data_IF_500381128548
#
_entry.id   IF_500381128548
#
_cell.length_a   1.000
_cell.length_b   1.000
_cell.length_c   1.000
_cell.angle_alpha   90.00
_cell.angle_beta   90.00
_cell.angle_gamma   90.00
#
_symmetry.space_group_name_H-M   'P 1'
#
loop_
_entity.id
_entity.type
_entity.pdbx_description
1 polymer ?
#
# COMPACT_ATOMS: atom_id res chain seq x y z
N UNK A 1 34.82 8.23 4.02
CA UNK A 1 33.90 7.08 3.90
C UNK A 1 32.50 7.69 3.73
N UNK A 2 31.75 7.39 3.01
CA UNK A 2 30.23 7.32 2.62
C UNK A 2 29.38 6.39 3.22
N UNK A 3 28.53 6.57 4.43
CA UNK A 3 27.44 5.10 4.62
C UNK A 3 26.41 5.95 3.84
N UNK A 4 26.02 4.59 3.50
CA UNK A 4 24.64 4.64 2.79
C UNK A 4 23.54 3.67 3.52
N UNK A 5 22.27 3.94 4.39
CA UNK A 5 21.16 3.32 4.66
C UNK A 5 20.32 2.99 3.77
N UNK A 6 19.69 1.71 3.36
CA UNK A 6 18.46 1.93 3.10
C UNK A 6 17.48 1.26 3.69
N UNK A 7 16.32 1.08 3.42
CA UNK A 7 15.08 0.17 4.21
C UNK A 7 14.97 -0.97 4.29
N UNK A 8 15.83 -1.74 2.95
CA UNK A 8 15.77 -3.10 3.18
C UNK A 8 16.91 -3.65 1.94
N UNK A 9 17.47 -5.20 2.60
CA UNK A 9 18.74 -5.42 1.98
C UNK A 9 18.70 -5.55 0.60
N UNK A 10 17.60 -5.65 0.09
CA UNK A 10 17.27 -6.10 -1.80
C UNK A 10 17.50 -4.61 -1.98
N UNK A 11 17.73 -3.41 -1.70
CA UNK A 11 17.36 -2.06 -2.13
C UNK A 11 19.06 -1.84 -1.91
N UNK A 12 19.20 -2.05 -0.88
CA UNK A 12 21.07 -1.59 -0.55
C UNK A 12 21.71 -2.50 -1.44
N UNK A 13 21.67 -3.87 -1.94
CA UNK A 13 22.76 -4.64 -2.64
C UNK A 13 22.28 -4.00 -4.47
N UNK A 14 20.83 -3.21 -4.71
CA UNK A 14 21.11 -2.85 -6.03
C UNK A 14 21.87 -1.31 -6.05
N UNK A 15 21.65 -0.53 -5.14
CA UNK A 15 22.80 0.48 -5.24
C UNK A 15 23.73 -0.15 -5.20
N UNK A 16 24.46 -0.99 -4.09
CA UNK A 16 25.78 -1.04 -3.75
C UNK A 16 26.38 -1.24 -5.25
N UNK A 17 25.37 -2.41 -5.97
CA UNK A 17 26.02 -2.70 -7.48
C UNK A 17 26.29 -1.73 -8.07
N UNK A 18 25.39 -0.86 -8.18
CA UNK A 18 25.40 0.58 -9.35
C UNK A 18 26.78 1.53 -8.26
N UNK A 19 26.69 1.65 -7.34
CA UNK A 19 27.77 2.25 -6.89
C UNK A 19 29.39 1.33 -6.72
N UNK A 20 29.27 0.36 -7.12
CA UNK A 20 30.56 -0.64 -6.77
C UNK A 20 31.06 -0.82 -5.61
N UNK A 21 29.66 -0.98 -4.46
CA UNK A 21 30.22 -1.40 -3.19
C UNK A 21 29.79 -2.84 -3.10
N UNK A 22 30.48 -3.68 -3.69
CA UNK A 22 30.50 -5.30 -4.17
C UNK A 22 31.15 -6.25 -2.83
N UNK A 23 31.94 -5.56 -1.86
CA UNK A 23 32.32 -6.33 -0.87
C UNK A 23 31.77 -6.93 0.48
N UNK A 24 30.90 -8.11 0.32
CA UNK A 24 30.00 -8.76 0.96
C UNK A 24 30.84 -8.41 2.90
N UNK A 25 29.99 -8.33 3.71
CA UNK A 25 29.92 -8.09 4.71
C UNK A 25 29.17 -8.35 5.85
N UNK A 26 29.53 -8.76 7.26
CA UNK A 26 28.22 -9.39 7.98
C UNK A 26 27.30 -7.63 8.21
N UNK A 27 26.06 -8.17 7.69
CA UNK A 27 25.04 -6.75 7.57
C UNK A 27 25.65 -5.57 6.72
N UNK A 28 26.57 -5.20 6.31
CA UNK A 28 26.61 -4.55 5.20
C UNK A 28 27.43 -4.98 3.73
N UNK A 29 27.55 -3.92 3.16
CA UNK A 29 28.56 -4.11 2.07
C UNK A 29 29.96 -3.15 1.77
N UNK A 30 30.83 -3.14 0.83
CA UNK A 30 31.48 -1.83 0.98
C UNK A 30 32.24 -1.75 -0.38
N UNK A 31 33.32 -0.87 -0.65
CA UNK A 31 33.82 -0.79 -1.70
C UNK A 31 33.42 0.91 -2.37
N UNK A 32 34.79 1.12 -3.17
CA UNK A 32 34.66 2.31 -3.94
C UNK A 32 34.11 3.31 -2.70
N UNK A 33 34.72 3.66 -1.68
CA UNK A 33 34.53 4.64 -0.77
C UNK A 33 33.01 5.08 0.14
N UNK A 34 32.78 3.70 -0.06
CA UNK A 34 31.32 3.72 0.46
C UNK A 34 31.27 2.32 1.67
N UNK A 35 30.08 2.56 2.33
CA UNK A 35 29.72 1.01 3.22
C UNK A 35 28.28 1.62 3.13
N UNK A 36 27.43 0.45 2.67
CA UNK A 36 26.07 0.61 2.42
C UNK A 36 25.21 -0.36 2.86
N UNK A 37 24.64 -0.32 4.28
CA UNK A 37 23.74 -0.89 5.41
C UNK A 37 22.40 -0.88 5.05
N UNK A 38 21.81 -1.74 5.81
CA UNK A 38 20.29 -1.74 5.81
C UNK A 38 19.30 -1.54 7.09
N UNK A 39 18.30 -1.17 6.93
CA UNK A 39 16.97 -1.39 7.79
C UNK A 39 16.50 -2.91 7.53
N UNK A 40 15.71 -3.75 8.06
CA UNK A 40 14.61 -4.10 7.60
C UNK A 40 12.97 -4.28 8.38
N UNK A 41 13.01 -3.19 7.43
CA UNK A 41 11.47 -2.04 8.38
C UNK A 41 11.87 -1.47 9.48
N UNK A 42 10.86 -1.37 10.46
CA UNK A 42 11.06 -0.53 11.72
C UNK A 42 12.39 -1.37 12.70
N UNK A 43 13.34 -0.93 13.15
CA UNK A 43 14.19 -1.59 13.78
C UNK A 43 13.95 -0.85 15.56
N UNK A 44 13.55 0.67 15.25
CA UNK A 44 12.99 1.10 16.19
C UNK A 44 11.76 1.56 16.58
N UNK A 45 11.13 1.78 17.84
CA UNK A 45 9.68 1.94 17.96
C UNK A 45 9.66 2.87 19.06
N UNK A 46 8.50 3.21 19.50
CA UNK A 46 7.90 3.74 21.22
C UNK A 46 7.85 3.01 22.12
N UNK A 47 8.64 3.46 23.20
CA UNK A 47 8.92 2.56 24.16
C UNK A 47 7.08 2.25 24.77
N UNK A 48 6.40 1.30 25.39
CA UNK A 48 5.60 0.18 25.70
C UNK A 48 5.48 0.97 27.57
N UNK A 49 3.76 1.43 27.84
CA UNK A 49 3.44 2.11 29.45
C UNK A 49 5.11 1.35 30.30
N UNK A 50 4.90 0.70 30.49
CA UNK A 50 6.21 -0.15 31.24
C UNK A 50 7.10 0.52 31.80
N UNK A 51 7.58 1.02 30.35
CA UNK A 51 8.93 2.21 30.46
C UNK A 51 8.31 3.72 31.31
N UNK A 52 7.47 3.87 31.35
CA UNK A 52 6.40 4.87 32.41
C UNK A 52 6.25 4.70 33.33
N UNK A 53 7.01 3.67 34.00
CA UNK A 53 6.19 3.07 35.43
C UNK A 53 4.57 2.35 35.36
N UNK A 54 3.96 2.13 34.15
CA UNK A 54 2.72 1.47 34.23
C UNK A 54 2.46 0.62 33.56
N UNK A 55 2.36 -0.32 34.79
CA UNK A 55 2.21 -2.24 34.87
C UNK A 55 1.29 -3.16 34.24
N UNK A 56 0.09 -2.38 34.55
CA UNK A 56 -1.19 -2.90 34.11
C UNK A 56 -2.16 -1.79 34.26
N UNK A 57 -3.08 -2.28 33.73
CA UNK A 57 -4.33 -1.86 33.35
C UNK A 57 -5.30 -1.23 34.55
N UNK A 58 -4.99 -0.48 35.17
CA UNK A 58 -5.81 0.20 35.73
C UNK A 58 -6.43 1.77 35.30
N UNK A 59 -7.34 2.07 35.90
CA UNK A 59 -8.43 3.39 36.18
C UNK A 59 -7.84 4.87 36.47
N UNK A 60 -6.89 4.29 37.61
CA UNK A 60 -6.36 5.20 38.12
C UNK A 60 -4.55 5.80 37.63
N UNK A 61 -4.33 4.76 36.43
CA UNK A 61 -2.82 5.31 35.63
C UNK A 61 -3.49 6.09 34.19
N UNK A 62 -5.06 6.63 33.87
CA UNK A 62 -5.13 7.22 32.91
C UNK A 62 -5.64 8.02 33.20
N UNK A 63 -5.51 9.20 31.98
CA UNK A 63 -4.62 8.82 31.28
C UNK A 63 -3.03 8.84 30.73
N UNK A 64 -2.64 7.77 29.94
CA UNK A 64 -0.77 7.59 30.22
C UNK A 64 -0.53 8.80 29.17
N UNK A 65 0.41 9.64 29.91
CA UNK A 65 0.80 10.99 29.10
C UNK A 65 2.33 10.53 29.14
N UNK A 66 3.05 10.33 28.13
CA UNK A 66 4.22 10.23 28.32
C UNK A 66 4.91 11.60 28.13
N UNK A 67 5.66 12.24 29.06
CA UNK A 67 6.60 13.73 28.90
C UNK A 67 6.88 13.97 27.57
N UNK A 68 8.14 12.70 27.60
CA UNK A 68 8.76 12.32 26.26
C UNK A 68 8.47 10.83 25.93
N UNK A 69 8.72 10.69 24.41
CA UNK A 69 8.83 9.60 24.12
C UNK A 69 9.96 9.04 24.01
N UNK A 70 9.90 7.70 24.19
CA UNK A 70 11.28 6.66 24.42
C UNK A 70 11.27 5.96 23.29
N UNK A 71 12.26 6.26 22.63
CA UNK A 71 12.82 5.04 21.70
C UNK A 71 13.27 3.93 22.17
N UNK A 72 13.18 2.89 21.74
CA UNK A 72 13.78 1.37 22.27
C UNK A 72 13.90 0.66 20.89
N UNK A 73 14.61 -0.18 20.40
CA UNK A 73 14.76 -1.51 19.83
C UNK A 73 13.24 -1.91 20.09
N UNK A 74 13.08 -2.69 18.43
CA UNK A 74 11.92 -3.54 18.54
C UNK A 74 11.43 -4.67 18.79
N UNK A 75 10.96 -4.98 19.90
CA UNK A 75 10.44 -6.35 21.00
C UNK A 75 9.90 -7.14 19.95
N UNK A 76 10.34 -8.56 20.43
CA UNK A 76 9.94 -9.62 20.21
C UNK A 76 9.34 -10.52 21.67
N UNK A 77 8.11 -11.25 21.08
CA UNK A 77 7.57 -11.84 22.02
C UNK A 77 8.34 -12.86 23.33
N UNK A 78 8.79 -13.25 24.52
CA UNK A 78 9.53 -13.86 24.94
C UNK A 78 8.83 -15.00 25.82
N UNK A 79 9.01 -15.52 26.67
CA UNK A 79 8.97 -16.53 27.66
C UNK A 79 7.98 -15.65 28.76
N UNK A 80 8.75 -14.70 28.91
CA UNK A 80 8.02 -13.87 29.82
C UNK A 80 8.01 -12.42 29.16
N UNK A 81 6.63 -12.23 29.01
CA UNK A 81 6.73 -10.52 28.19
C UNK A 81 7.24 -10.52 26.66
N UNK A 82 7.67 -9.40 26.71
CA UNK A 82 8.84 -9.05 25.16
C UNK A 82 10.38 -8.67 25.90
N UNK A 83 11.04 -8.83 24.66
CA UNK A 83 12.27 -8.46 24.96
C UNK A 83 12.86 -7.73 23.61
N UNK A 84 14.09 -7.18 23.54
CA UNK A 84 14.56 -6.83 22.67
C UNK A 84 14.44 -8.02 21.12
N UNK A 85 14.57 -7.66 20.47
CA UNK A 85 14.56 -8.40 19.08
C UNK A 85 15.81 -8.52 18.69
N UNK A 86 16.62 -9.55 19.09
CA UNK A 86 18.25 -10.25 18.84
C UNK A 86 19.20 -9.84 17.37
N UNK A 87 18.28 -9.91 16.10
CA UNK A 87 18.43 -9.72 15.06
C UNK A 87 18.77 -7.81 14.74
N UNK A 88 17.45 -7.50 15.52
CA UNK A 88 17.59 -6.06 15.09
C UNK A 88 18.44 -5.38 16.08
N UNK A 89 19.01 -5.77 17.32
CA UNK A 89 20.01 -5.33 17.96
C UNK A 89 21.40 -6.04 17.34
N UNK A 90 21.61 -6.53 16.75
CA UNK A 90 23.11 -7.44 15.86
C UNK A 90 22.80 -5.97 14.69
N UNK A 91 22.00 -6.10 13.65
CA UNK A 91 21.77 -4.95 12.75
C UNK A 91 22.34 -3.42 13.33
N UNK A 92 21.46 -2.79 14.55
CA UNK A 92 21.67 -1.58 14.68
C UNK A 92 23.37 -1.40 15.07
N UNK A 93 23.93 -2.79 15.89
CA UNK A 93 25.24 -2.74 16.07
C UNK A 93 26.05 -2.56 14.96
N UNK A 94 25.92 -2.66 14.06
CA UNK A 94 26.61 -2.70 12.56
C UNK A 94 26.24 -1.19 12.04
N UNK A 95 25.00 -0.72 12.35
CA UNK A 95 24.78 0.67 11.60
C UNK A 95 25.26 1.37 12.10
N UNK A 96 25.68 1.65 13.49
CA UNK A 96 26.30 2.45 14.63
C UNK A 96 27.54 1.83 14.00
N UNK A 97 28.57 1.16 13.91
CA UNK A 97 29.50 1.20 13.44
C UNK A 97 30.17 1.57 12.24
N UNK A 98 29.07 1.24 10.94
CA UNK A 98 29.05 1.85 9.66
C UNK A 98 29.09 3.67 10.12
N UNK A 99 28.08 3.87 10.62
CA UNK A 99 28.05 5.43 10.85
C UNK A 99 29.37 5.99 11.10
N UNK A 100 29.63 5.43 12.29
CA UNK A 100 31.10 6.20 13.23
C UNK A 100 32.45 6.20 12.47
N UNK A 101 32.58 5.11 10.92
CA UNK A 101 33.28 5.12 10.12
C UNK A 101 33.45 5.97 9.24
N UNK A 102 32.16 6.46 8.97
CA UNK A 102 31.98 7.39 7.71
C UNK A 102 31.58 8.83 7.75
N UNK A 103 32.02 9.94 7.20
CA UNK A 103 32.12 11.40 7.49
C UNK A 103 30.50 11.82 7.13
N UNK A 104 29.95 11.26 5.81
CA UNK A 104 28.44 11.69 5.54
C UNK A 104 27.54 10.09 5.40
N UNK A 105 26.17 10.33 5.58
CA UNK A 105 25.52 9.39 5.32
C UNK A 105 24.62 9.73 4.33
N UNK A 106 24.28 9.07 3.30
CA UNK A 106 22.95 9.01 2.24
C UNK A 106 21.83 8.02 2.63
N UNK A 107 20.82 8.20 2.76
CA UNK A 107 19.41 8.23 3.03
C UNK A 107 18.74 7.50 1.80
N UNK A 108 19.05 6.40 1.67
CA UNK A 108 18.47 5.33 0.90
C UNK A 108 16.51 4.58 0.79
N UNK A 109 16.00 4.68 2.35
CA UNK A 109 15.02 4.54 2.94
C UNK A 109 14.10 4.86 1.63
N UNK A 110 13.13 4.47 1.82
CA UNK A 110 11.97 4.63 0.62
C UNK A 110 11.49 6.04 1.16
N UNK A 111 10.94 6.36 -0.34
CA UNK A 111 10.33 8.19 -0.28
C UNK A 111 9.35 8.41 0.00
N UNK A 112 9.34 8.02 1.40
CA UNK A 112 7.55 8.81 1.84
C UNK A 112 7.96 8.71 3.31
N UNK A 113 6.79 8.61 4.33
CA UNK A 113 6.81 8.90 5.82
C UNK A 113 7.66 8.36 6.33
N UNK A 114 7.12 6.84 6.35
CA UNK A 114 7.61 5.80 6.93
C UNK A 114 9.10 5.00 6.60
N UNK A 115 9.46 6.01 5.35
CA UNK A 115 11.06 5.43 5.28
C UNK A 115 12.20 6.49 5.84
N UNK A 116 11.41 7.71 6.06
CA UNK A 116 11.47 8.90 6.63
C UNK A 116 11.91 8.64 8.65
N UNK A 117 10.55 7.88 9.04
CA UNK A 117 10.51 7.78 10.37
C UNK A 117 11.58 6.70 10.56
N UNK A 118 11.67 5.78 9.78
CA UNK A 118 12.75 4.47 9.89
C UNK A 118 14.16 5.06 10.25
N UNK A 119 14.30 5.98 9.09
CA UNK A 119 15.89 6.70 9.16
C UNK A 119 15.93 7.46 11.08
N UNK A 120 15.22 8.47 11.02
CA UNK A 120 15.49 9.27 11.85
C UNK A 120 15.13 8.56 13.06
N UNK A 121 14.60 7.57 13.05
CA UNK A 121 14.50 6.79 14.88
C UNK A 121 16.08 6.28 15.09
N UNK A 122 16.05 5.66 13.69
CA UNK A 122 17.64 4.90 13.88
C UNK A 122 19.04 5.95 14.10
N UNK A 123 18.96 6.79 13.54
CA UNK A 123 19.58 8.26 13.24
C UNK A 123 19.54 8.60 14.97
N UNK A 124 18.67 9.00 15.46
CA UNK A 124 18.20 9.79 16.76
C UNK A 124 18.35 8.31 18.36
N UNK A 125 18.07 7.25 17.79
CA UNK A 125 18.54 6.42 18.70
C UNK A 125 19.74 5.95 18.90
N UNK A 126 20.58 5.90 17.83
CA UNK A 126 22.11 5.86 18.16
C UNK A 126 22.75 6.81 18.41
N UNK A 127 21.95 7.83 18.48
CA UNK A 127 23.11 9.47 19.03
C UNK A 127 23.95 10.19 17.85
N UNK A 128 23.25 9.59 16.84
CA UNK A 128 24.22 10.08 15.67
C UNK A 128 24.06 11.94 15.44
N UNK A 129 25.21 12.53 15.09
CA UNK A 129 25.00 13.87 14.71
C UNK A 129 25.90 14.04 13.10
N UNK A 130 26.17 12.97 12.48
CA UNK A 130 27.06 13.49 10.97
C UNK A 130 25.94 13.44 10.58
N UNK A 131 26.40 14.72 8.90
CA UNK A 131 25.37 15.11 8.49
C UNK A 131 24.70 14.18 7.41
N UNK A 132 23.55 14.50 6.80
CA UNK A 132 22.68 13.59 6.07
C UNK A 132 22.07 13.98 4.99
N UNK A 133 22.19 13.35 3.47
CA UNK A 133 21.43 13.90 2.66
C UNK A 133 20.60 12.45 2.03
N UNK A 134 19.65 12.93 1.59
CA UNK A 134 18.50 12.01 1.03
C UNK A 134 19.02 11.61 -0.47
N UNK A 135 18.37 10.39 -0.33
CA UNK A 135 18.23 9.68 -1.90
C UNK A 135 16.74 9.69 -1.91
N UNK A 136 16.31 10.43 -2.81
CA UNK A 136 14.74 10.40 -3.00
C UNK A 136 14.24 9.78 -4.32
N UNK A 137 14.00 8.49 -3.99
CA UNK A 137 13.45 8.21 -5.70
C UNK A 137 12.41 7.34 -5.04
N UNK A 138 11.55 7.09 -6.45
CA UNK A 138 10.30 6.34 -6.49
C UNK A 138 9.98 4.68 -7.20
N UNK A 139 11.23 4.66 -7.92
CA UNK A 139 11.59 3.33 -8.56
C UNK A 139 12.78 3.20 -8.71
N UNK A 140 13.71 1.98 -8.55
CA UNK A 140 14.49 1.06 -8.28
C UNK A 140 15.35 0.81 -9.67
N UNK A 141 15.17 1.31 -11.30
CA UNK A 141 15.54 1.31 -12.15
C UNK A 141 16.69 1.39 -12.10
N UNK A 142 17.93 0.51 -12.69
CA UNK A 142 19.16 1.63 -12.80
C UNK A 142 19.91 2.75 -13.36
N UNK A 143 18.81 3.41 -14.14
CA UNK A 143 18.86 4.95 -13.98
C UNK A 143 18.21 5.44 -13.43
N UNK A 144 17.07 5.68 -12.49
CA UNK A 144 16.60 6.54 -11.43
C UNK A 144 17.23 6.15 -10.14
N UNK A 145 18.25 5.51 -9.82
CA UNK A 145 19.22 5.52 -8.76
C UNK A 145 20.54 6.44 -9.64
N UNK A 146 20.89 6.05 -10.19
CA UNK A 146 22.26 7.19 -11.04
C UNK A 146 21.71 8.44 -10.88
N UNK A 147 20.81 8.61 -11.74
CA UNK A 147 19.78 10.14 -11.38
C UNK A 147 19.31 10.60 -10.44
N UNK A 148 19.09 9.65 -9.26
CA UNK A 148 19.00 10.34 -7.60
C UNK A 148 20.40 10.31 -7.02
N UNK A 149 20.90 9.33 -7.37
CA UNK A 149 22.84 9.47 -6.75
C UNK A 149 23.42 10.83 -7.29
N UNK A 150 23.37 11.46 -8.17
CA UNK A 150 23.42 12.73 -9.12
C UNK A 150 22.47 14.07 -8.47
N UNK A 151 22.10 13.95 -7.57
CA UNK A 151 20.53 14.79 -7.54
C UNK A 151 20.36 14.74 -6.08
N UNK A 152 21.04 14.06 -4.74
CA UNK A 152 21.39 13.96 -3.19
C UNK A 152 20.60 15.44 -2.90
N UNK A 153 19.37 14.85 -2.16
CA UNK A 153 19.03 16.49 -1.47
C UNK A 153 19.00 16.60 0.14
N UNK A 154 19.07 17.61 0.63
CA UNK A 154 19.67 18.00 1.86
C UNK A 154 18.62 17.27 3.12
N UNK A 155 19.07 16.61 3.85
CA UNK A 155 18.18 16.31 5.18
C UNK A 155 16.95 16.90 5.74
N UNK A 156 17.76 18.42 5.72
CA UNK A 156 16.51 18.95 6.42
C UNK A 156 15.04 19.67 5.48
N UNK A 157 15.49 19.58 4.33
CA UNK A 157 14.09 19.33 3.53
C UNK A 157 12.92 18.56 3.95
N UNK A 158 13.14 17.61 4.91
CA UNK A 158 12.71 16.75 4.81
C UNK A 158 11.93 16.14 6.48
N UNK A 159 12.32 17.32 7.33
CA UNK A 159 11.91 17.45 8.62
C UNK A 159 10.61 17.64 8.95
N UNK A 160 10.08 18.26 8.07
CA UNK A 160 8.64 18.43 8.60
C UNK A 160 7.85 17.46 8.32
N UNK A 161 8.20 16.39 6.93
CA UNK A 161 7.61 14.86 6.81
C UNK A 161 7.94 13.89 8.03
N UNK A 162 9.24 14.16 8.66
CA UNK A 162 9.16 13.63 9.62
C UNK A 162 8.58 13.43 10.92
N UNK A 163 8.48 14.94 11.21
CA UNK A 163 7.49 15.51 12.15
C UNK A 163 6.13 15.55 11.97
N UNK A 164 5.97 15.34 11.07
CA UNK A 164 4.22 14.82 10.28
C UNK A 164 4.22 13.03 10.89
N UNK A 165 5.53 12.31 10.38
CA UNK A 165 5.62 10.61 10.70
C UNK A 165 5.88 10.47 12.28
N UNK A 166 6.24 11.82 13.01
CA UNK A 166 6.81 11.36 14.37
C UNK A 166 5.28 11.61 15.07
N UNK A 167 4.63 12.56 14.58
CA UNK A 167 3.36 13.01 15.52
C UNK A 167 2.15 12.36 15.17
N UNK A 168 2.36 11.43 14.27
CA UNK A 168 1.18 9.91 13.75
C UNK A 168 1.34 9.47 14.56
N UNK A 169 2.90 8.78 14.45
CA UNK A 169 3.32 7.36 15.62
C UNK A 169 2.89 7.76 17.09
N UNK A 170 3.42 8.96 17.29
CA UNK A 170 3.02 9.33 18.96
C UNK A 170 1.70 9.27 19.43
N UNK A 171 0.34 10.15 18.47
CA UNK A 171 -0.94 9.88 18.55
C UNK A 171 -1.48 8.87 18.43
N UNK A 172 -1.23 7.72 17.42
CA UNK A 172 -1.52 6.35 17.49
C UNK A 172 -1.07 5.52 18.50
N UNK A 173 0.16 6.19 19.12
CA UNK A 173 0.17 5.25 20.46
C UNK A 173 -0.42 5.44 21.75
N UNK A 174 -0.87 7.27 21.48
CA UNK A 174 -1.69 8.01 23.20
C UNK A 174 -2.89 6.88 22.63
N UNK A 175 -3.94 6.48 21.61
CA UNK A 175 -5.19 7.20 21.32
C UNK A 175 -5.12 5.44 21.79
N UNK A 176 -4.19 4.65 21.13
CA UNK A 176 -4.05 2.86 20.94
C UNK A 176 -3.66 2.79 22.48
N UNK A 177 -2.88 2.95 23.08
CA UNK A 177 -2.70 2.52 24.63
C UNK A 177 -3.88 2.82 25.66
N UNK A 178 -4.11 4.29 25.80
CA UNK A 178 -5.02 4.56 26.14
C UNK A 178 -6.33 4.15 26.11
N UNK A 179 -7.14 4.41 24.95
CA UNK A 179 -7.84 3.66 24.63
C UNK A 179 -8.51 2.63 24.50
N UNK A 180 -7.75 1.42 24.42
CA UNK A 180 -7.38 0.07 24.62
C UNK A 180 -7.66 -0.25 26.40
N UNK A 181 -6.35 0.53 26.63
CA UNK A 181 -6.69 0.18 28.56
C UNK A 181 -8.29 0.57 29.31
N UNK A 182 -8.60 1.74 29.00
CA UNK A 182 -9.83 2.01 29.17
C UNK A 182 -11.11 1.14 29.33
N UNK A 183 -11.16 0.94 27.85
CA UNK A 183 -12.20 0.06 27.28
C UNK A 183 -11.96 -1.11 28.25
N UNK A 184 -10.94 -2.28 27.88
CA UNK A 184 -10.37 -3.39 28.56
C UNK A 184 -10.73 -3.25 30.55
N UNK A 185 -10.50 -1.92 30.66
CA UNK A 185 -10.89 -1.87 32.54
C UNK A 185 -12.18 -1.19 32.60
N UNK A 186 -13.29 -0.88 31.60
CA UNK A 186 -14.49 -0.65 31.58
C UNK A 186 -15.41 -2.30 31.55
N UNK A 187 -14.77 -2.79 30.58
CA UNK A 187 -15.46 -4.24 30.40
C UNK A 187 -14.92 -4.88 31.58
N UNK A 188 -14.16 -5.17 32.30
CA UNK A 188 -14.11 -5.74 33.51
C UNK A 188 -12.97 -6.87 33.37
N UNK A 189 -12.90 -7.83 32.00
CA UNK A 189 -11.99 -8.52 31.46
C UNK A 189 -11.92 -8.58 30.51
N UNK A 190 -10.41 -9.49 30.22
CA UNK A 190 -9.84 -9.35 28.17
C UNK A 190 -9.43 -7.90 28.21
N UNK A 191 -8.52 -8.55 27.04
CA UNK A 191 -8.31 -7.30 26.21
C UNK A 191 -9.25 -7.02 25.21
N UNK A 192 -9.64 -5.20 25.01
CA UNK A 192 -10.16 -5.00 23.76
C UNK A 192 -9.46 -3.71 23.02
N UNK A 193 -8.79 -4.22 22.36
CA UNK A 193 -8.11 -3.23 21.67
C UNK A 193 -8.86 -2.25 20.43
N UNK A 194 -8.31 -1.15 20.46
CA UNK A 194 -8.96 0.08 19.65
C UNK A 194 -7.86 0.47 18.84
N UNK A 195 -7.54 0.82 17.91
CA UNK A 195 -7.22 2.11 17.00
C UNK A 195 -7.20 2.65 15.70
N UNK A 196 -6.72 3.36 15.25
CA UNK A 196 -7.08 4.34 14.53
C UNK A 196 -8.01 3.50 13.30
N UNK A 197 -6.97 2.36 12.79
CA UNK A 197 -7.41 1.52 11.67
C UNK A 197 -8.10 0.23 11.80
N UNK A 198 -8.11 -0.36 12.59
CA UNK A 198 -8.66 -1.63 13.54
C UNK A 198 -10.15 -1.11 13.54
N UNK A 199 -10.44 -0.33 14.69
CA UNK A 199 -11.76 0.16 14.80
C UNK A 199 -12.50 0.43 13.90
N UNK A 200 -12.71 1.83 13.06
CA UNK A 200 -13.10 2.23 11.55
C UNK A 200 -13.63 0.99 10.66
N UNK A 201 -12.64 0.30 10.54
CA UNK A 201 -12.89 -1.12 9.77
C UNK A 201 -14.01 -2.14 10.55
N UNK A 202 -13.89 -2.92 12.07
CA UNK A 202 -14.82 -3.05 12.90
C UNK A 202 -16.01 -2.76 12.43
N UNK A 203 -16.16 -1.58 12.67
CA UNK A 203 -17.36 -0.23 12.60
C UNK A 203 -18.07 -0.87 11.18
N UNK A 204 -17.28 -0.75 10.02
CA UNK A 204 -17.76 -0.71 8.43
C UNK A 204 -18.47 -2.20 8.47
N UNK A 205 -17.97 -3.26 9.57
CA UNK A 205 -18.28 -4.20 8.86
C UNK A 205 -19.39 -4.63 9.99
N UNK A 206 -19.53 -4.17 10.92
CA UNK A 206 -20.60 -4.46 11.71
C UNK A 206 -21.27 -3.37 11.23
N UNK A 207 -21.75 -2.52 11.03
CA UNK A 207 -22.72 -1.06 10.14
C UNK A 207 -23.49 -2.40 8.96
N UNK A 208 -22.44 -2.51 8.15
CA UNK A 208 -22.95 -3.62 7.46
C UNK A 208 -23.77 -4.75 7.43
N UNK A 209 -23.54 -5.50 8.34
CA UNK A 209 -23.96 -6.75 8.81
C UNK A 209 -25.44 -5.90 9.62
N UNK A 210 -25.40 -4.93 10.47
CA UNK A 210 -26.85 -4.68 10.71
C UNK A 210 -27.70 -4.53 9.57
N UNK A 211 -27.24 -3.77 8.75
CA UNK A 211 -27.94 -2.79 8.07
C UNK A 211 -28.76 -4.49 7.15
N UNK A 212 -27.97 -5.37 6.98
CA UNK A 212 -28.56 -6.55 6.13
C UNK A 212 -29.17 -7.44 7.06
N UNK A 213 -28.94 -7.45 8.50
CA UNK A 213 -29.67 -8.33 9.05
C UNK A 213 -31.51 -7.69 9.89
N UNK A 214 -31.02 -6.44 9.51
CA UNK A 214 -32.41 -5.55 9.76
C UNK A 214 -32.74 -5.00 8.36
N UNK A 215 -32.54 -5.52 6.93
CA UNK A 215 -33.01 -4.80 5.77
C UNK A 215 -34.39 -5.65 5.82
N UNK A 216 -35.35 -4.57 5.58
CA UNK A 216 -36.86 -4.79 5.56
C UNK A 216 -37.17 -5.02 3.74
N UNK A 217 -37.59 -5.63 3.45
CA UNK A 217 -37.66 -5.71 1.56
C UNK A 217 -38.94 -4.21 1.11
N UNK A 218 -38.51 -3.37 0.72
CA UNK A 218 -40.38 -2.75 0.51
C UNK A 218 -40.53 -3.11 -1.21
N UNK A 219 -41.44 -3.46 -1.76
CA UNK A 219 -42.04 -4.10 -2.76
C UNK A 219 -42.49 -2.44 -3.81
N UNK A 220 -42.26 -2.71 -4.94
CA UNK A 220 -42.27 -1.76 -5.64
C UNK A 220 -42.67 -2.27 -7.33
N UNK A 221 -43.90 -1.25 -7.89
CA UNK A 221 -44.65 -1.75 -9.18
C UNK A 221 -44.05 -1.44 -9.64
N UNK A 222 -43.45 -2.23 -11.80
CA UNK A 222 -42.97 -1.40 -12.65
C UNK A 222 -43.88 -1.81 -13.77
N UNK A 223 -43.87 -1.22 -14.53
CA UNK A 223 -44.66 -1.51 -15.75
C UNK A 223 -43.56 -2.28 -17.24
N UNK A 224 -43.96 -3.34 -17.67
CA UNK A 224 -43.15 -3.91 -18.50
C UNK A 224 -44.12 -4.20 -20.06
N UNK A 225 -43.38 -3.64 -20.60
CA UNK A 225 -44.94 -3.85 -22.33
C UNK A 225 -43.53 -4.29 -23.27
N UNK A 226 -44.51 -5.91 -23.84
CA UNK A 226 -43.82 -6.00 -24.89
C UNK A 226 -44.60 -5.47 -25.84
N UNK A 227 -43.33 -4.73 -27.05
CA UNK A 227 -44.42 -4.43 -28.65
C UNK A 227 -43.52 -5.01 -29.67
N UNK A 228 -44.29 -4.68 -30.96
CA UNK A 228 -43.57 -4.89 -32.00
C UNK A 228 -43.63 -3.75 -32.69
N UNK A 229 -42.91 -3.39 -33.78
CA UNK A 229 -43.00 -2.73 -35.31
C UNK A 229 -42.63 -4.14 -36.30
N UNK A 230 -43.20 -3.78 -37.35
CA UNK A 230 -43.15 -5.18 -38.48
C UNK A 230 -42.36 -6.50 -37.51
N UNK A 231 -41.75 -6.72 -37.78
CA UNK A 231 -41.07 -8.13 -37.36
C UNK A 231 -39.79 -7.86 -36.10
N UNK A 232 -40.31 -6.61 -35.81
CA UNK A 232 -38.93 -5.88 -34.97
C UNK A 232 -39.73 -6.45 -33.50
N UNK A 233 -39.41 -7.06 -32.49
CA UNK A 233 -39.92 -7.21 -31.03
C UNK A 233 -39.35 -6.95 -30.24
N UNK A 234 -39.73 -5.88 -29.15
CA UNK A 234 -38.80 -5.13 -28.38
C UNK A 234 -39.84 -5.24 -27.05
N UNK A 235 -38.64 -5.01 -25.61
CA UNK A 235 -39.35 -4.74 -24.11
C UNK A 235 -39.25 -3.22 -23.61
N UNK A 236 -40.21 -2.50 -23.40
CA UNK A 236 -39.90 -1.53 -22.95
C UNK A 236 -40.68 -1.42 -21.73
N UNK A 237 -39.74 -0.61 -20.78
CA UNK A 237 -39.56 -0.87 -19.20
C UNK A 237 -40.21 0.57 -18.47
N UNK A 238 -41.29 1.04 -18.04
CA UNK A 238 -41.51 2.53 -17.13
C UNK A 238 -40.20 2.49 -16.59
N UNK A 239 -39.62 4.44 -16.46
CA UNK A 239 -38.64 4.80 -15.91
C UNK A 239 -39.54 5.02 -14.27
N UNK A 240 -40.53 5.14 -14.11
CA UNK A 240 -41.46 5.61 -13.13
C UNK A 240 -41.48 4.43 -12.56
N UNK A 241 -41.25 4.40 -10.80
CA UNK A 241 -41.70 2.72 -10.22
C UNK A 241 -43.05 3.61 -9.29
N UNK A 242 -43.58 2.60 -8.45
CA UNK A 242 -44.41 2.88 -7.85
C UNK A 242 -44.59 2.06 -6.53
N UNK A 243 -44.66 2.71 -5.34
CA UNK A 243 -44.78 1.93 -4.12
C UNK A 243 -46.46 0.99 -3.79
N UNK A 244 -47.35 1.86 -4.75
CA UNK A 244 -48.59 1.60 -4.52
C UNK A 244 -49.04 0.27 -5.52
N UNK A 245 -49.35 -0.55 -5.24
CA UNK A 245 -50.17 -1.46 -6.17
C UNK A 245 -51.10 -1.17 -7.17
N UNK A 246 -52.40 0.11 -6.72
CA UNK A 246 -53.11 0.40 -7.20
C UNK A 246 -52.77 1.67 -8.35
N UNK A 247 -51.60 2.77 -7.97
CA UNK A 247 -51.21 3.51 -8.74
C UNK A 247 -50.66 3.06 -9.89
N UNK A 248 -50.24 1.59 -9.82
CA UNK A 248 -49.26 0.77 -10.96
C UNK A 248 -50.65 0.64 -11.56
N UNK A 249 -51.49 -0.49 -11.36
CA UNK A 249 -53.08 -0.94 -12.00
C UNK A 249 -53.23 0.92 -12.84
N UNK A 250 -53.08 1.21 -12.35
CA UNK A 250 -53.94 2.46 -12.75
C UNK A 250 -53.06 3.01 -13.70
N UNK A 251 -51.96 3.30 -13.96
CA UNK A 251 -50.91 3.55 -14.93
C UNK A 251 -51.17 2.65 -16.23
N UNK A 252 -50.73 1.08 -15.64
CA UNK A 252 -50.96 -0.20 -16.75
C UNK A 252 -51.91 0.15 -17.07
N UNK A 253 -53.58 0.91 -17.10
CA UNK A 253 -54.72 0.31 -17.85
C UNK A 253 -54.53 1.61 -19.15
N UNK A 254 -54.32 3.07 -18.44
CA UNK A 254 -53.96 4.01 -19.49
C UNK A 254 -52.89 3.65 -20.39
N UNK A 255 -51.91 3.15 -20.52
CA UNK A 255 -51.08 2.45 -21.24
C UNK A 255 -51.72 1.16 -22.53
N UNK A 256 -53.15 0.35 -21.74
CA UNK A 256 -53.84 -0.24 -22.53
C UNK A 256 -54.79 0.46 -23.26
N UNK A 257 -55.13 1.21 -22.61
CA UNK A 257 -56.47 2.12 -23.00
C UNK A 257 -55.67 2.79 -24.42
N UNK A 258 -54.47 3.72 -24.58
CA UNK A 258 -53.89 4.17 -25.55
C UNK A 258 -53.48 3.15 -26.77
N UNK A 259 -53.35 1.56 -26.45
CA UNK A 259 -52.95 0.80 -27.78
C UNK A 259 -51.53 0.86 -28.49
N UNK A 260 -51.13 1.83 -28.08
CA UNK A 260 -49.89 1.98 -28.62
C UNK A 260 -48.83 2.56 -28.12
N UNK A 261 -47.58 2.30 -28.19
CA UNK A 261 -46.24 3.43 -27.70
C UNK A 261 -46.08 4.16 -28.77
N UNK A 262 -45.59 5.46 -28.32
CA UNK A 262 -44.53 6.18 -29.39
C UNK A 262 -43.30 6.53 -28.79
N UNK A 263 -42.17 6.11 -29.98
CA UNK A 263 -40.99 6.54 -29.99
C UNK A 263 -40.95 8.14 -29.71
N UNK A 264 -40.18 8.73 -29.06
CA UNK A 264 -40.39 10.16 -29.12
C UNK A 264 -38.72 10.41 -29.26
N UNK A 265 -37.44 9.66 -28.88
CA UNK A 265 -36.30 9.74 -29.04
C UNK A 265 -35.67 8.88 -29.57
N UNK A 266 -34.41 8.62 -30.16
CA UNK A 266 -33.63 7.56 -30.37
C UNK A 266 -32.23 8.00 -30.01
N UNK A 267 -31.21 8.23 -29.06
CA UNK A 267 -30.16 8.32 -29.14
C UNK A 267 -29.03 7.07 -29.24
N UNK A 268 -28.36 7.55 -30.05
CA UNK A 268 -26.68 7.03 -30.35
C UNK A 268 -25.83 7.57 -29.61
N UNK A 269 -25.00 6.18 -28.51
CA UNK A 269 -24.20 6.91 -28.01
C UNK A 269 -22.68 6.06 -28.42
N UNK A 270 -21.58 6.43 -28.94
CA UNK A 270 -20.58 5.34 -28.59
C UNK A 270 -19.80 5.61 -27.52
N UNK A 271 -19.70 4.17 -26.83
CA UNK A 271 -18.74 4.53 -25.77
C UNK A 271 -17.44 3.96 -25.91
N UNK A 272 -16.19 4.66 -25.79
CA UNK A 272 -15.46 4.25 -25.45
C UNK A 272 -14.83 3.32 -23.99
N UNK A 273 -14.21 1.86 -23.80
CA UNK A 273 -14.22 1.68 -22.95
C UNK A 273 -12.42 1.49 -22.56
N UNK A 274 -12.23 2.47 -22.03
CA UNK A 274 -11.23 2.54 -21.94
C UNK A 274 -10.31 1.65 -20.72
N UNK A 275 -9.20 0.90 -21.11
CA UNK A 275 -8.23 0.15 -20.33
C UNK A 275 -8.19 0.16 -18.99
N UNK A 276 -8.44 -0.57 -18.13
CA UNK A 276 -8.22 -0.55 -17.03
C UNK A 276 -6.63 0.00 -16.09
N UNK A 277 -6.82 0.51 -15.28
CA UNK A 277 -5.22 1.15 -14.37
C UNK A 277 -4.45 0.23 -14.13
N UNK A 278 -3.14 -0.23 -13.96
CA UNK A 278 -2.14 -0.88 -13.23
C UNK A 278 -2.96 -1.30 -11.89
N UNK A 279 -2.42 -2.32 -11.28
CA UNK A 279 -2.69 -3.05 -10.37
C UNK A 279 -1.93 -1.88 -9.00
N UNK A 280 -2.73 -1.60 -7.86
CA UNK A 280 -2.52 -1.74 -6.57
C UNK A 280 -2.81 -3.11 -5.66
N UNK A 281 -2.19 -3.07 -4.75
CA UNK A 281 -2.49 -4.15 -3.51
C UNK A 281 -3.82 -4.29 -3.58
N UNK A 282 -5.04 -2.76 -3.22
CA UNK A 282 -6.23 -3.85 -2.82
C UNK A 282 -6.87 -4.09 -4.37
N UNK A 283 -6.80 -3.59 -5.20
CA UNK A 283 -7.28 -3.91 -6.45
C UNK A 283 -6.73 -5.43 -7.26
N UNK A 284 -5.43 -5.61 -6.63
CA UNK A 284 -5.29 -7.05 -7.71
C UNK A 284 -5.85 -8.30 -6.03
N UNK A 285 -5.94 -7.67 -5.02
CA UNK A 285 -6.55 -8.46 -3.80
C UNK A 285 -7.97 -8.74 -3.72
N UNK A 286 -9.07 -7.64 -4.87
CA UNK A 286 -9.98 -7.50 -4.94
C UNK A 286 -10.24 -8.65 -6.76
N UNK A 287 -9.21 -8.43 -7.32
CA UNK A 287 -9.63 -9.15 -8.53
C UNK A 287 -9.07 -10.77 -8.45
N UNK A 288 -8.25 -11.16 -7.65
CA UNK A 288 -7.78 -12.21 -6.98
C UNK A 288 -8.78 -13.15 -6.26
N UNK A 289 -9.67 -12.55 -5.18
CA UNK A 289 -10.94 -13.18 -4.71
C UNK A 289 -11.95 -13.43 -5.90
N UNK A 290 -12.03 -12.20 -6.67
CA UNK A 290 -13.27 -12.50 -7.63
C UNK A 290 -12.82 -14.00 -8.44
N UNK A 291 -11.88 -13.51 -8.93
CA UNK A 291 -11.00 -14.54 -10.34
C UNK A 291 -10.77 -16.02 -9.46
N UNK A 292 -10.65 -16.04 -8.58
CA UNK A 292 -9.72 -17.33 -7.77
C UNK A 292 -10.00 -18.07 -6.38
N UNK A 293 -10.56 -17.02 -6.25
CA UNK A 293 -11.51 -16.77 -4.36
C UNK A 293 -10.22 -16.92 -4.04
N UNK A 294 -8.85 -16.35 -4.05
CA UNK A 294 -7.91 -16.19 -2.96
C UNK A 294 -8.08 -15.19 -1.87
N UNK A 295 -8.03 -15.31 -0.40
CA UNK A 295 -7.90 -14.18 0.35
C UNK A 295 -7.43 -13.33 0.07
N UNK A 296 -7.21 -12.01 0.57
CA UNK A 296 -6.30 -10.86 0.63
C UNK A 296 -5.45 -11.42 1.19
N UNK A 297 -5.06 -12.16 2.41
CA UNK A 297 -4.01 -12.55 3.21
C UNK A 297 -2.77 -13.59 1.98
N UNK A 298 -3.54 -14.13 1.49
CA UNK A 298 -3.02 -15.31 0.44
C UNK A 298 -2.85 -14.89 -0.77
N UNK A 299 -3.57 -13.67 -1.42
CA UNK A 299 -2.71 -12.61 -2.63
C UNK A 299 -1.69 -11.90 -2.04
N UNK A 300 -1.58 -11.19 -0.79
CA UNK A 300 -0.58 -10.79 -0.41
C UNK A 300 0.55 -11.91 0.02
N UNK A 301 0.75 -12.66 0.44
CA UNK A 301 1.69 -14.25 0.45
C UNK A 301 2.54 -14.15 -0.95
N UNK A 302 1.63 -14.45 -1.87
CA UNK A 302 1.98 -14.80 -3.05
C UNK A 302 2.56 -13.75 -3.84
N UNK A 303 2.23 -12.01 -3.74
CA UNK A 303 2.85 -11.47 -4.22
C UNK A 303 4.16 -10.88 -4.05
N UNK A 304 3.98 -10.75 -2.17
CA UNK A 304 5.60 -10.99 -1.73
C UNK A 304 6.30 -11.95 -1.81
N UNK A 305 6.17 -13.04 -1.90
CA UNK A 305 7.37 -14.28 -2.55
C UNK A 305 7.42 -14.32 -4.12
N UNK A 306 6.70 -13.49 -5.10
CA UNK A 306 7.08 -13.13 -6.56
C UNK A 306 7.88 -11.76 -5.83
N UNK A 307 7.89 -11.11 -5.53
CA UNK A 307 8.58 -9.72 -5.05
C UNK A 307 10.44 -10.21 -4.29
N UNK A 308 9.89 -10.92 -3.60
CA UNK A 308 11.34 -11.65 -2.94
C UNK A 308 12.37 -12.32 -3.80
N UNK A 309 11.35 -13.34 -4.61
CA UNK A 309 12.04 -13.66 -6.35
C UNK A 309 12.62 -12.79 -7.54
N UNK A 310 12.61 -11.41 -7.04
CA UNK A 310 12.75 -10.38 -7.90
C UNK A 310 11.61 -10.51 -9.45
N UNK A 311 10.73 -11.10 -9.90
CA UNK A 311 10.02 -11.20 -10.69
C UNK A 311 8.67 -10.11 -10.72
N UNK A 312 8.56 -9.71 -9.85
CA UNK A 312 7.41 -8.23 -9.54
C UNK A 312 7.80 -7.17 -8.85
N UNK A 313 7.29 -5.94 -8.94
CA UNK A 313 7.81 -4.88 -8.20
C UNK A 313 7.05 -5.49 -6.33
N UNK A 314 7.04 -3.65 -6.07
CA UNK A 314 6.63 -4.23 -4.13
C UNK A 314 5.15 -4.21 -4.29
N UNK A 315 4.51 -5.16 -3.99
CA UNK A 315 3.29 -5.76 -3.62
C UNK A 315 2.32 -4.36 -3.01
N UNK A 316 3.25 -3.70 -1.73
CA UNK A 316 2.81 -2.94 -0.75
C UNK A 316 2.72 -1.30 -1.39
N UNK A 317 2.17 -1.54 -2.50
CA UNK A 317 1.84 0.14 -3.02
C UNK A 317 -0.07 0.46 -3.23
N UNK A 318 -0.17 1.74 -2.83
CA UNK A 318 -1.20 2.14 -3.30
C UNK A 318 -1.27 3.16 -4.65
N UNK A 319 -0.41 2.84 -5.43
CA UNK A 319 -0.61 3.85 -6.79
C UNK A 319 -0.66 2.92 -7.34
N UNK A 320 -1.74 3.20 -8.27
CA UNK A 320 -1.97 2.82 -10.13
C UNK A 320 -1.18 3.22 -11.07
N UNK A 321 -0.17 3.81 -10.87
CA UNK A 321 0.12 4.80 -12.23
C UNK A 321 2.08 4.34 -11.98
N UNK A 322 2.86 4.19 -13.02
CA UNK A 322 4.34 4.48 -12.98
C UNK A 322 4.51 5.37 -13.85
N UNK A 323 5.55 5.85 -13.10
CA UNK A 323 6.66 6.75 -13.64
C UNK A 323 7.43 6.53 -15.15
N UNK A 324 7.30 8.02 -15.76
CA UNK A 324 8.68 7.81 -17.08
C UNK A 324 9.72 6.75 -17.05
N UNK A 325 10.58 6.80 -16.46
CA UNK A 325 11.34 5.98 -16.79
C UNK A 325 11.15 4.40 -16.40
N UNK A 326 10.07 3.94 -15.71
CA UNK A 326 9.74 2.69 -16.12
C UNK A 326 8.73 2.50 -16.82
N UNK A 327 8.15 3.26 -17.86
CA UNK A 327 7.48 3.20 -19.38
C UNK A 327 8.14 2.72 -20.16
N UNK A 328 9.44 3.14 -20.40
CA UNK A 328 10.77 3.36 -21.12
C UNK A 328 10.47 1.64 -21.54
N UNK A 329 11.03 1.02 -19.97
CA UNK A 329 11.46 -0.52 -20.20
C UNK A 329 10.08 -1.30 -20.48
N UNK A 330 8.94 -0.78 -20.16
CA UNK A 330 7.79 -1.81 -20.79
C UNK A 330 7.80 -2.46 -21.84
N UNK A 331 8.11 -1.86 -23.22
CA UNK A 331 8.11 -2.76 -24.18
C UNK A 331 8.96 -3.74 -24.37
N UNK A 332 10.18 -3.70 -23.62
CA UNK A 332 11.31 -5.27 -23.08
C UNK A 332 10.67 -6.23 -22.13
N UNK A 333 9.67 -5.99 -21.03
CA UNK A 333 8.55 -6.61 -20.19
C UNK A 333 7.77 -6.72 -20.95
N UNK A 334 6.86 -6.49 -22.14
CA UNK A 334 5.94 -6.64 -22.92
C UNK A 334 6.49 -8.29 -23.72
N UNK A 335 7.69 -8.09 -24.42
CA UNK A 335 8.58 -8.81 -25.46
C UNK A 335 8.73 -10.33 -24.44
N UNK A 336 9.24 -10.33 -22.91
CA UNK A 336 9.79 -11.66 -21.80
C UNK A 336 8.60 -12.14 -21.47
N UNK A 337 7.16 -11.42 -21.73
CA UNK A 337 5.83 -11.72 -21.54
C UNK A 337 5.36 -13.15 -22.79
N UNK A 338 5.82 -12.60 -24.35
CA UNK A 338 6.18 -13.58 -25.35
C UNK A 338 6.80 -14.92 -25.07
N UNK A 339 8.09 -14.77 -23.89
CA UNK A 339 8.12 -16.67 -23.59
C UNK A 339 7.69 -17.61 -22.78
N UNK A 340 5.94 -16.83 -22.44
CA UNK A 340 5.34 -17.81 -21.91
C UNK A 340 3.77 -18.27 -22.44
N UNK A 341 3.88 -19.64 -22.76
CA UNK A 341 2.67 -19.95 -24.22
C UNK A 341 1.33 -19.65 -23.95
N UNK A 342 1.10 -19.04 -22.75
CA UNK A 342 -0.35 -17.93 -22.00
C UNK A 342 -0.54 -16.89 -22.46
N UNK A 343 1.04 -16.57 -22.90
CA UNK A 343 0.74 -14.81 -22.96
C UNK A 343 1.58 -14.57 -24.52
N UNK A 344 2.20 -15.32 -24.88
CA UNK A 344 2.75 -15.13 -26.26
C UNK A 344 1.94 -14.60 -27.28
N UNK A 345 0.79 -15.07 -27.48
CA UNK A 345 -0.15 -14.60 -28.44
C UNK A 345 -0.79 -12.75 -28.30
N UNK A 346 -0.48 -12.19 -26.95
CA UNK A 346 -0.60 -11.05 -26.36
C UNK A 346 -0.13 -10.06 -26.71
N UNK A 347 1.09 -10.74 -26.42
CA UNK A 347 2.77 -10.18 -26.76
C UNK A 347 2.84 -9.85 -28.05
N UNK A 348 2.72 -11.06 -28.66
CA UNK A 348 2.89 -10.66 -30.43
C UNK A 348 1.69 -9.66 -30.63
N UNK A 349 0.93 -9.84 -30.44
CA UNK A 349 -0.32 -8.63 -30.57
C UNK A 349 -0.36 -7.04 -30.43
N UNK A 350 0.76 -6.92 -29.59
CA UNK A 350 1.16 -5.79 -28.88
C UNK A 350 2.58 -5.53 -29.61
N UNK A 351 3.22 -6.16 -30.60
CA UNK A 351 4.79 -5.87 -31.37
C UNK A 351 4.53 -4.59 -31.71
N UNK A 352 4.95 -3.60 -32.09
CA UNK A 352 5.79 -2.70 -32.75
C UNK A 352 4.49 -1.56 -32.69
N UNK A 353 3.64 -2.50 -31.78
CA UNK A 353 2.24 -0.92 -31.15
C UNK A 353 2.56 -0.47 -30.26
N UNK A 354 2.26 1.21 -30.02
CA UNK A 354 2.11 1.99 -28.85
C UNK A 354 1.54 1.56 -28.10
N UNK A 355 2.48 1.37 -26.63
CA UNK A 355 1.89 1.38 -25.42
C UNK A 355 0.69 2.44 -24.81
N UNK A 356 -0.57 1.98 -24.08
CA UNK A 356 -1.02 3.14 -24.02
C UNK A 356 -0.17 3.68 -22.79
N UNK A 357 -0.35 4.53 -22.70
CA UNK A 357 0.68 5.74 -21.90
C UNK A 357 -1.03 5.82 -20.07
N UNK A 358 -1.79 5.20 -20.13
CA UNK A 358 -2.83 6.10 -19.26
C UNK A 358 -3.07 5.54 -17.74
N UNK A 359 -2.05 4.90 -17.29
CA UNK A 359 -1.21 4.25 -16.16
C UNK A 359 0.67 4.89 -16.23
N UNK A 360 0.80 6.38 -16.78
CA UNK A 360 1.91 7.00 -16.85
C UNK A 360 1.64 8.47 -16.48
N UNK A 361 1.94 8.44 -15.25
CA UNK A 361 1.67 9.94 -13.88
C UNK A 361 2.98 9.84 -13.20
N UNK A 362 3.79 10.70 -13.19
CA UNK A 362 5.08 10.49 -11.89
C UNK A 362 4.23 11.45 -10.55
N UNK A 363 2.89 12.13 -11.01
CA UNK A 363 2.72 13.09 -9.68
C UNK A 363 1.66 12.14 -9.09
N UNK A 364 1.12 11.50 -9.50
CA UNK A 364 0.59 9.77 -9.10
C UNK A 364 1.07 8.86 -8.62
N UNK A 365 2.42 8.39 -8.43
CA UNK A 365 3.35 7.72 -7.69
C UNK A 365 3.76 8.35 -6.39
N UNK A 366 2.87 6.94 -5.98
CA UNK A 366 3.33 6.88 -4.08
C UNK A 366 4.45 6.65 -3.97
N UNK A 367 5.22 6.11 -2.60
CA UNK A 367 6.20 5.90 -1.85
C UNK A 367 6.70 4.38 -2.87
N UNK A 368 5.51 3.55 -3.86
CA UNK A 368 6.23 2.71 -4.80
C UNK A 368 5.04 3.08 -5.88
N UNK A 369 5.58 2.36 -7.12
CA UNK A 369 4.68 2.74 -8.18
C UNK A 369 3.67 1.60 -7.88
N UNK A 370 3.13 1.31 -9.39
CA UNK A 370 1.62 0.48 -9.55
C UNK A 370 2.51 -1.09 -9.63
N UNK A 371 1.96 -1.97 -9.58
CA UNK A 371 2.56 -3.60 -9.33
C UNK A 371 2.37 -3.82 -11.08
N UNK A 372 3.63 -4.00 -11.54
CA UNK A 372 4.25 -4.89 -12.70
C UNK A 372 5.38 -5.77 -12.59
N UNK A 373 5.16 -6.63 -13.63
CA UNK A 373 6.25 -7.49 -13.78
C UNK A 373 7.64 -7.06 -14.16
N UNK A 374 8.89 -7.52 -13.50
CA UNK A 374 10.38 -7.49 -13.50
C UNK A 374 10.87 -7.39 -14.96
N UNK A 375 12.19 -7.12 -15.13
CA UNK A 375 12.88 -7.76 -16.06
C UNK A 375 13.19 -9.43 -15.97
N UNK A 376 12.77 -10.03 -14.57
CA UNK A 376 13.16 -11.66 -14.60
C UNK A 376 12.27 -11.91 -14.64
N UNK A 377 12.26 -13.59 -15.32
CA UNK A 377 11.59 -14.12 -15.36
C UNK A 377 11.39 -15.40 -14.37
N UNK A 378 10.07 -16.22 -13.97
CA UNK A 378 10.30 -16.55 -12.62
C UNK A 378 10.25 -18.25 -13.14
N UNK A 379 11.76 -18.75 -12.38
CA UNK A 379 11.88 -19.78 -12.80
C UNK A 379 11.39 -20.81 -12.58
N UNK A 380 11.12 -22.02 -13.06
CA UNK A 380 10.32 -23.32 -13.12
C UNK A 380 10.01 -23.71 -11.23
#
# INVERSE_FOLDING_TARGET
MIALIAEKPSVAKDIARIIGATQKNDGYLSGNGYMVTWAFGHLIQLAMPEAYGVANFRRESLPILPPDFRLIPRQVKAEKGYKADPGVLKQLKVIKEVFDQCDKIIVATDAGREGELIHRYIYNYLGCTKPFVRLWISSLTDKAIREGLDNLQPGERYDNLYLSAKSRSEADWLIGINATQALSVAAGQGVFSLGRVQTPTLVMICSRYLENKNFVPAKFWQLKATTASGEIRFTAQSTAKWEQQPEAIAALQRVKDAGQLVVKSVERKEACQEPPLLYDLTTLQKEANTKLNFSADKTLSIAQSLYEKKVMSYPRTGSRYIPEDVFDEMPERVALLGQYPRFAGYAAGLDGTPLNRRSVNDGKVTDHHALIITENLPGE
#
